data_IF_854542438989
#
_entry.id   IF_854542438989
#
_cell.length_a   1.000
_cell.length_b   1.000
_cell.length_c   1.000
_cell.angle_alpha   90.00
_cell.angle_beta   90.00
_cell.angle_gamma   90.00
#
_symmetry.space_group_name_H-M   'P 1'
#
loop_
_entity.id
_entity.type
_entity.pdbx_description
1 polymer ?
#
# COMPACT_ATOMS: atom_id res chain seq x y z
N UNK A 1 18.29 -1.47 -40.30
CA UNK A 1 17.82 -2.77 -39.93
C UNK A 1 16.50 -2.20 -38.82
N UNK A 2 15.08 -2.58 -39.02
CA UNK A 2 14.37 -1.84 -38.25
C UNK A 2 14.07 -2.50 -36.85
N UNK A 3 14.41 -1.51 -35.63
CA UNK A 3 14.22 -2.44 -34.76
C UNK A 3 12.60 -2.44 -34.25
N UNK A 4 12.23 -3.37 -34.44
CA UNK A 4 10.63 -3.75 -33.89
C UNK A 4 10.65 -3.23 -32.91
N UNK A 5 9.65 -2.18 -32.80
CA UNK A 5 9.05 -1.76 -31.28
C UNK A 5 8.99 -3.13 -30.68
N UNK A 6 9.58 -3.62 -30.04
CA UNK A 6 9.15 -4.19 -28.48
C UNK A 6 7.69 -3.37 -28.15
N UNK A 7 7.00 -5.10 -27.93
CA UNK A 7 5.34 -4.43 -27.78
C UNK A 7 5.47 -4.40 -26.05
N UNK A 8 5.53 -3.01 -25.56
CA UNK A 8 6.00 -2.73 -23.95
C UNK A 8 5.00 -3.32 -23.13
N UNK A 9 5.21 -4.41 -21.91
CA UNK A 9 4.35 -5.59 -21.21
C UNK A 9 4.24 -3.98 -19.70
N UNK A 10 2.60 -4.47 -20.33
CA UNK A 10 1.66 -3.52 -18.99
C UNK A 10 1.04 -4.35 -17.94
N UNK A 11 0.90 -5.86 -18.26
CA UNK A 11 0.81 -6.60 -17.35
C UNK A 11 1.14 -7.67 -17.49
N UNK A 12 1.38 -8.58 -16.44
CA UNK A 12 2.07 -10.38 -15.99
C UNK A 12 0.69 -10.68 -15.48
N UNK A 13 0.70 -12.53 -15.80
CA UNK A 13 -0.59 -13.37 -15.92
C UNK A 13 0.25 -13.68 -14.42
N UNK A 14 -0.69 -14.24 -13.35
CA UNK A 14 -0.87 -14.95 -12.25
C UNK A 14 -0.58 -16.84 -13.05
N UNK A 15 -0.35 -17.59 -11.55
CA UNK A 15 -0.21 -17.16 -10.64
C UNK A 15 0.98 -16.90 -9.69
N UNK A 16 1.16 -16.05 -8.85
CA UNK A 16 2.43 -15.43 -8.48
C UNK A 16 2.42 -15.94 -7.35
N UNK A 17 3.67 -16.81 -7.49
CA UNK A 17 3.97 -17.64 -6.12
C UNK A 17 5.24 -16.84 -5.39
N UNK A 18 5.65 -16.97 -4.23
CA UNK A 18 6.53 -16.61 -3.22
C UNK A 18 7.68 -17.90 -3.15
N UNK A 19 8.82 -18.44 -3.99
CA UNK A 19 9.01 -19.01 -3.25
C UNK A 19 10.15 -19.26 -2.20
N UNK A 20 10.69 -18.56 -2.16
CA UNK A 20 11.44 -17.78 -0.66
C UNK A 20 10.87 -18.33 0.54
N UNK A 21 9.20 -18.59 0.60
CA UNK A 21 8.28 -19.02 2.00
C UNK A 21 9.38 -20.14 2.25
N UNK A 22 9.60 -20.26 3.64
CA UNK A 22 9.74 -22.07 4.04
C UNK A 22 8.38 -22.39 4.46
N UNK A 23 8.58 -23.69 5.13
CA UNK A 23 7.36 -23.86 6.20
C UNK A 23 7.73 -23.01 7.63
N UNK A 24 8.49 -22.99 7.70
CA UNK A 24 9.10 -22.63 9.28
C UNK A 24 8.89 -20.85 9.60
N UNK A 25 8.47 -20.13 8.02
CA UNK A 25 7.79 -18.90 8.15
C UNK A 25 6.70 -19.14 9.39
N UNK A 26 6.45 -17.44 9.67
CA UNK A 26 5.39 -17.24 10.50
C UNK A 26 3.91 -17.44 9.45
N UNK A 27 2.80 -17.78 9.59
CA UNK A 27 1.27 -18.47 9.36
C UNK A 27 1.12 -16.85 8.38
N UNK A 28 0.90 -16.15 8.61
CA UNK A 28 0.76 -14.38 8.31
C UNK A 28 2.16 -14.71 6.57
N UNK A 29 3.20 -15.50 6.70
CA UNK A 29 3.84 -15.20 5.59
C UNK A 29 2.78 -16.01 4.18
N UNK A 30 2.40 -17.28 4.78
CA UNK A 30 1.94 -18.11 3.43
C UNK A 30 0.48 -17.42 3.70
N UNK A 31 -0.62 -17.06 4.46
CA UNK A 31 -1.32 -15.99 4.13
C UNK A 31 -0.91 -15.46 2.71
N UNK A 32 0.13 -14.11 3.02
CA UNK A 32 0.26 -13.30 1.94
C UNK A 32 0.47 -14.22 0.99
N UNK A 33 1.37 -15.31 0.37
CA UNK A 33 1.35 -15.94 -0.17
C UNK A 33 0.42 -16.71 -0.70
N UNK A 34 -0.34 -17.51 -0.50
CA UNK A 34 -1.94 -17.53 -0.77
C UNK A 34 -2.93 -16.63 -1.55
N UNK A 35 -2.90 -15.38 -1.29
CA UNK A 35 -3.16 -14.18 -1.30
C UNK A 35 -2.53 -14.09 -2.88
N UNK A 36 -1.24 -13.90 -2.75
CA UNK A 36 -1.02 -13.67 -4.42
C UNK A 36 -0.96 -14.36 -5.31
N UNK A 37 -1.25 -15.81 -5.11
CA UNK A 37 -1.61 -16.62 -6.16
C UNK A 37 -3.16 -16.57 -6.57
N UNK A 38 -3.71 -15.89 -5.97
CA UNK A 38 -5.44 -16.17 -6.26
C UNK A 38 -5.19 -14.87 -6.80
N UNK A 39 -4.54 -13.91 -7.43
CA UNK A 39 -4.35 -12.29 -8.09
C UNK A 39 -4.30 -13.29 -9.70
N UNK A 40 -5.05 -12.66 -10.72
CA UNK A 40 -5.10 -13.03 -11.76
C UNK A 40 -3.96 -12.40 -12.51
N UNK A 41 -3.85 -11.18 -12.36
CA UNK A 41 -2.95 -9.74 -13.32
C UNK A 41 -2.54 -9.01 -12.33
N UNK A 42 -0.86 -9.15 -12.30
CA UNK A 42 -0.21 -7.12 -12.07
C UNK A 42 0.71 -6.37 -12.86
N UNK A 43 0.60 -5.57 -12.64
CA UNK A 43 1.70 -4.60 -13.77
C UNK A 43 2.82 -5.77 -14.15
N UNK A 44 3.46 -5.83 -15.32
CA UNK A 44 4.52 -5.84 -15.64
C UNK A 44 5.61 -4.57 -15.40
N UNK A 45 6.79 -5.14 -14.33
CA UNK A 45 8.00 -3.95 -14.35
C UNK A 45 9.02 -4.24 -15.38
N UNK A 46 8.99 -5.90 -16.01
CA UNK A 46 10.25 -6.24 -16.23
C UNK A 46 11.25 -5.44 -17.12
N UNK A 47 10.60 -4.10 -17.85
CA UNK A 47 11.23 -3.05 -18.65
C UNK A 47 11.60 -1.87 -17.86
N UNK A 48 11.39 -1.72 -16.58
CA UNK A 48 11.34 -1.02 -15.78
C UNK A 48 12.53 -0.99 -15.10
N UNK A 49 13.48 0.31 -14.85
CA UNK A 49 14.62 0.14 -13.98
C UNK A 49 14.36 1.14 -12.87
N UNK A 50 13.50 1.86 -12.63
CA UNK A 50 13.06 2.85 -11.11
C UNK A 50 11.59 2.60 -10.82
N UNK A 51 11.45 1.97 -9.41
CA UNK A 51 10.04 1.52 -8.60
C UNK A 51 10.32 2.23 -7.93
N UNK A 52 8.75 2.87 -7.70
CA UNK A 52 8.81 3.07 -5.92
C UNK A 52 7.45 2.82 -5.87
N UNK A 53 7.41 3.03 -4.05
CA UNK A 53 6.14 2.76 -3.55
C UNK A 53 6.04 3.65 -2.51
N UNK A 54 4.67 4.04 -2.69
CA UNK A 54 3.74 5.03 -1.82
C UNK A 54 3.41 4.54 -1.06
N UNK A 55 2.99 4.72 0.48
CA UNK A 55 2.38 3.81 1.43
C UNK A 55 1.70 5.02 2.54
N UNK A 56 0.13 4.27 2.90
CA UNK A 56 -1.15 4.79 4.16
C UNK A 56 -1.05 4.22 4.64
N UNK A 57 -1.51 4.48 5.67
CA UNK A 57 -2.28 3.61 7.16
C UNK A 57 -3.06 4.41 7.57
N UNK A 58 -4.30 3.42 7.91
CA UNK A 58 -5.59 3.99 9.11
C UNK A 58 -5.65 2.85 9.40
N UNK A 59 -6.90 3.24 10.59
CA UNK A 59 -7.45 2.05 11.40
C UNK A 59 -6.79 2.47 13.10
N UNK A 60 -6.09 3.63 12.91
CA UNK A 60 -5.85 3.75 14.21
C UNK A 60 -6.54 4.21 15.48
N UNK A 61 -7.75 4.85 15.26
CA UNK A 61 -8.75 5.12 16.10
C UNK A 61 -9.12 4.06 17.29
N UNK A 62 -9.74 3.91 18.46
CA UNK A 62 -10.52 2.98 18.94
C UNK A 62 -11.23 2.50 18.39
N UNK A 63 -12.12 3.24 17.40
CA UNK A 63 -13.58 3.09 17.27
C UNK A 63 -13.58 2.20 15.50
N UNK A 64 -12.65 2.25 15.14
CA UNK A 64 -12.09 1.53 13.39
C UNK A 64 -12.57 -0.33 14.07
N UNK A 65 -13.07 -0.55 13.01
CA UNK A 65 -13.07 -1.93 12.75
C UNK A 65 -12.72 -2.95 12.35
N UNK A 66 -10.94 -2.12 11.67
CA UNK A 66 -10.62 -2.42 10.48
C UNK A 66 -9.11 -2.15 10.61
N UNK A 67 -7.85 -2.72 10.53
CA UNK A 67 -6.17 -1.59 9.94
C UNK A 67 -6.18 -1.58 8.50
N UNK A 68 -6.04 -0.62 7.94
CA UNK A 68 -5.91 -0.75 6.22
C UNK A 68 -3.79 -0.10 6.21
N UNK A 69 -3.81 -1.07 5.13
CA UNK A 69 -2.41 -0.65 4.55
C UNK A 69 -2.58 -0.49 2.94
N UNK A 70 -2.13 0.69 2.68
CA UNK A 70 -2.30 0.72 1.33
C UNK A 70 -1.03 1.33 1.02
N UNK A 71 -0.68 0.56 -0.61
CA UNK A 71 0.64 0.56 -1.39
C UNK A 71 0.07 0.63 -2.90
N UNK A 72 1.12 2.06 -2.96
CA UNK A 72 0.86 2.16 -4.91
C UNK A 72 2.44 1.83 -5.17
N UNK A 73 2.57 1.13 -5.97
CA UNK A 73 3.72 0.58 -6.52
C UNK A 73 3.61 0.92 -7.86
N UNK A 74 4.89 1.88 -7.99
CA UNK A 74 4.37 2.94 -9.98
C UNK A 74 5.81 2.30 -10.16
N UNK A 75 6.33 2.25 -11.99
CA UNK A 75 6.88 2.45 -12.40
C UNK A 75 7.56 3.90 -12.65
N UNK A 76 8.28 4.45 -12.07
CA UNK A 76 8.83 6.02 -11.87
C UNK A 76 9.52 6.24 -12.89
N UNK A 77 10.35 5.85 -13.95
CA UNK A 77 10.66 6.06 -15.40
C UNK A 77 9.61 6.10 -16.11
N UNK A 78 8.35 5.73 -16.24
CA UNK A 78 7.34 6.08 -16.73
C UNK A 78 6.23 7.18 -16.08
N UNK A 79 7.00 8.21 -15.27
CA UNK A 79 5.75 9.19 -14.42
C UNK A 79 5.88 10.69 -14.88
N UNK A 80 6.60 10.69 -15.84
CA UNK A 80 6.60 12.47 -16.23
C UNK A 80 5.16 12.99 -16.97
N UNK A 81 4.59 12.30 -18.15
CA UNK A 81 3.51 12.42 -18.09
C UNK A 81 2.35 12.79 -16.75
N UNK A 82 2.63 12.05 -15.87
CA UNK A 82 1.39 12.29 -14.98
C UNK A 82 2.23 13.51 -14.23
N UNK A 83 3.32 13.45 -14.08
CA UNK A 83 3.87 15.00 -13.20
C UNK A 83 3.62 16.44 -13.94
N UNK A 84 3.65 16.53 -15.31
CA UNK A 84 2.78 17.02 -15.90
C UNK A 84 1.47 17.92 -16.00
N UNK A 85 0.66 16.35 -16.22
CA UNK A 85 -0.86 17.18 -16.17
C UNK A 85 -1.32 17.27 -14.83
N UNK A 86 -0.21 16.81 -13.95
CA UNK A 86 -0.95 16.94 -12.14
C UNK A 86 -0.45 18.22 -11.56
N UNK A 87 0.65 18.90 -12.85
CA UNK A 87 0.97 20.27 -12.33
C UNK A 87 -0.01 20.80 -13.10
N UNK A 88 -0.60 21.23 -14.30
CA UNK A 88 -1.34 21.39 -15.33
C UNK A 88 -3.19 21.33 -14.43
N UNK A 89 -3.66 20.32 -13.65
CA UNK A 89 -4.44 20.45 -12.84
C UNK A 89 -4.62 21.49 -11.94
N UNK A 90 -3.85 21.16 -11.21
CA UNK A 90 -3.19 22.01 -9.56
C UNK A 90 -3.28 23.39 -10.01
N UNK A 91 -2.64 24.11 -11.18
CA UNK A 91 -2.73 25.07 -11.87
C UNK A 91 -4.14 25.46 -12.24
N UNK A 92 -5.37 24.49 -13.01
CA UNK A 92 -6.77 24.89 -13.21
C UNK A 92 -7.28 25.09 -12.22
N UNK A 93 -7.05 24.19 -10.88
CA UNK A 93 -8.04 24.07 -9.96
C UNK A 93 -7.44 24.92 -8.76
N UNK A 94 -6.69 25.85 -8.76
CA UNK A 94 -5.71 26.83 -7.83
C UNK A 94 -5.24 26.03 -6.48
N UNK A 95 -4.73 24.82 -6.56
CA UNK A 95 -4.21 24.14 -5.57
C UNK A 95 -2.88 23.82 -5.08
N UNK A 96 -1.98 24.94 -6.24
CA UNK A 96 -0.86 24.71 -6.37
C UNK A 96 0.01 26.12 -5.32
N UNK A 97 0.24 27.13 -5.97
CA UNK A 97 0.52 28.03 -4.75
C UNK A 97 0.30 27.98 -3.56
N UNK A 98 -0.85 27.11 -3.12
CA UNK A 98 -0.81 26.69 -1.21
C UNK A 98 -0.91 25.11 -1.90
N UNK A 99 -0.37 24.57 -1.57
CA UNK A 99 -0.13 22.69 -1.93
C UNK A 99 -1.02 22.09 -1.23
N UNK A 100 -2.29 21.78 -1.72
CA UNK A 100 -3.14 20.83 -1.39
C UNK A 100 -3.71 19.65 -1.77
N UNK A 101 -2.82 18.65 -0.79
CA UNK A 101 -2.83 17.26 -1.24
C UNK A 101 -4.13 16.72 -1.07
N UNK A 102 -4.61 15.65 -1.85
CA UNK A 102 -5.85 14.92 -2.11
C UNK A 102 -6.10 14.00 -0.69
N UNK A 103 -6.45 14.28 0.63
CA UNK A 103 -6.35 13.79 1.24
C UNK A 103 -8.07 13.44 1.69
N UNK A 104 -8.07 12.12 1.82
CA UNK A 104 -9.36 11.50 2.07
C UNK A 104 -10.40 12.03 3.17
N UNK A 105 -9.90 12.06 4.36
CA UNK A 105 -10.89 13.09 4.69
C UNK A 105 -10.76 14.45 5.25
N UNK A 106 -10.65 15.16 3.75
CA UNK A 106 -10.86 16.76 3.68
C UNK A 106 -11.22 16.28 2.04
N UNK A 107 -11.55 15.72 1.60
CA UNK A 107 -12.17 15.56 0.16
C UNK A 107 -13.13 16.77 0.00
N UNK A 108 -13.94 17.14 1.20
CA UNK A 108 -15.20 17.93 0.88
C UNK A 108 -14.78 19.46 0.05
N UNK A 109 -13.21 19.97 0.71
CA UNK A 109 -12.51 21.11 0.42
C UNK A 109 -12.69 21.58 -1.43
N UNK A 110 -13.93 22.90 -1.33
CA UNK A 110 -13.90 23.15 -3.05
C UNK A 110 -13.20 23.04 -3.60
N UNK A 111 -12.30 23.65 -3.76
CA UNK A 111 -10.93 23.42 -4.98
C UNK A 111 -10.65 22.04 -5.06
N UNK A 112 -10.76 20.78 -4.19
CA UNK A 112 -10.14 19.56 -4.35
C UNK A 112 -11.18 18.67 -4.73
N UNK A 113 -12.54 18.93 -4.32
CA UNK A 113 -13.60 18.02 -4.71
C UNK A 113 -13.79 18.74 -6.41
N UNK A 114 -14.13 19.76 -6.47
CA UNK A 114 -13.30 19.66 -8.17
C UNK A 114 -12.83 19.55 -8.75
N UNK A 115 -11.84 19.12 -8.01
CA UNK A 115 -10.13 18.38 -8.84
C UNK A 115 -10.51 16.66 -8.87
N UNK A 116 -10.66 16.46 -7.91
CA UNK A 116 -11.19 15.07 -8.11
C UNK A 116 -11.18 14.24 -9.20
N UNK A 117 -11.99 14.27 -9.85
CA UNK A 117 -12.79 13.62 -10.81
C UNK A 117 -11.59 13.44 -11.94
N UNK A 118 -10.84 14.37 -12.24
CA UNK A 118 -9.94 14.78 -13.36
C UNK A 118 -8.68 13.97 -12.63
N UNK A 119 -8.48 14.28 -11.17
CA UNK A 119 -7.23 13.64 -10.89
C UNK A 119 -7.13 12.30 -10.60
N UNK A 120 -8.47 11.29 -10.00
CA UNK A 120 -8.80 10.20 -10.71
C UNK A 120 -8.27 9.67 -11.59
N UNK A 121 -8.78 9.93 -12.63
CA UNK A 121 -8.74 9.79 -14.20
C UNK A 121 -7.49 10.01 -14.83
N UNK A 122 -6.47 10.93 -14.27
CA UNK A 122 -5.26 10.76 -14.53
C UNK A 122 -4.67 9.95 -13.71
N UNK A 123 -4.81 9.45 -12.78
CA UNK A 123 -4.04 8.37 -12.08
C UNK A 123 -4.07 6.75 -12.82
N UNK A 124 -5.40 6.62 -13.53
CA UNK A 124 -6.09 5.51 -14.23
C UNK A 124 -5.26 5.82 -15.68
N UNK A 125 -4.82 6.89 -16.44
CA UNK A 125 -4.60 6.88 -17.45
C UNK A 125 -3.00 7.32 -17.54
N UNK A 126 -2.18 7.67 -16.41
CA UNK A 126 -0.40 7.77 -16.25
C UNK A 126 0.26 6.93 -15.82
N UNK A 127 -0.39 6.26 -14.49
CA UNK A 127 -0.07 5.71 -13.38
C UNK A 127 0.42 4.25 -14.11
N UNK A 128 1.47 3.50 -14.40
CA UNK A 128 1.65 2.16 -14.71
C UNK A 128 2.09 1.74 -13.05
N UNK A 129 1.22 0.96 -12.79
CA UNK A 129 1.21 0.74 -11.38
C UNK A 129 0.38 -0.20 -10.50
N UNK A 130 0.27 -0.62 -9.33
CA UNK A 130 -0.37 -1.36 -8.59
C UNK A 130 -0.40 -0.74 -7.45
N UNK A 131 -2.35 -0.02 -6.99
CA UNK A 131 -2.59 0.69 -5.80
C UNK A 131 -2.96 -0.79 -4.79
N UNK A 132 -2.31 -1.64 -4.05
CA UNK A 132 -2.60 -2.68 -3.09
C UNK A 132 -3.14 -2.08 -1.94
N UNK A 133 -4.09 -2.48 -1.55
CA UNK A 133 -5.00 -2.21 0.20
C UNK A 133 -4.97 -3.77 0.37
N UNK A 134 -4.43 -3.83 1.91
CA UNK A 134 -4.95 -5.30 2.78
C UNK A 134 -5.76 -4.61 3.87
N UNK A 135 -6.93 -4.99 4.46
CA UNK A 135 -7.84 -4.45 4.64
C UNK A 135 -7.30 -5.85 6.30
N UNK A 136 -7.01 -5.32 7.49
CA UNK A 136 -6.92 -6.64 8.72
C UNK A 136 -7.97 -6.31 9.24
N UNK A 137 -9.30 -7.18 9.68
CA UNK A 137 -10.11 -7.17 10.94
C UNK A 137 -9.44 -6.95 12.32
N UNK A 138 -9.54 -6.29 12.92
CA UNK A 138 -9.11 -5.66 13.90
C UNK A 138 -9.30 -6.58 15.48
N UNK A 139 -10.65 -7.53 15.03
CA UNK A 139 -11.16 -8.64 15.68
C UNK A 139 -9.62 -9.61 15.89
N UNK A 140 -9.04 -9.71 14.39
CA UNK A 140 -7.44 -10.87 14.72
C UNK A 140 -6.74 -9.60 16.31
N UNK A 141 -6.57 -10.17 17.16
CA UNK A 141 -6.17 -9.44 18.31
C UNK A 141 -4.66 -9.55 17.74
N UNK A 142 -4.10 -10.06 17.38
CA UNK A 142 -2.59 -10.69 16.74
C UNK A 142 -2.22 -11.50 15.51
N UNK A 143 -1.76 -11.13 14.47
CA UNK A 143 -1.07 -11.77 13.10
C UNK A 143 -0.10 -12.63 13.53
N UNK A 144 0.10 -12.44 14.86
CA UNK A 144 1.94 -13.12 15.13
C UNK A 144 1.75 -13.52 16.68
N UNK A 145 1.04 -14.04 17.18
CA UNK A 145 0.56 -14.55 18.54
C UNK A 145 -0.87 -15.03 18.46
N UNK A 146 -1.11 -15.88 19.23
CA UNK A 146 -2.05 -16.28 19.62
C UNK A 146 -3.37 -15.70 20.19
N UNK A 147 -2.72 -14.61 20.85
CA UNK A 147 -3.33 -13.61 21.61
C UNK A 147 -2.68 -12.41 21.33
N UNK A 148 -3.40 -10.88 21.68
CA UNK A 148 -3.02 -9.64 21.37
C UNK A 148 -1.77 -9.78 22.65
N UNK A 149 -1.92 -9.53 23.30
CA UNK A 149 -0.93 -9.72 24.31
C UNK A 149 0.11 -10.18 24.15
N UNK A 150 -0.06 -11.49 24.04
CA UNK A 150 1.52 -12.37 23.94
C UNK A 150 2.28 -12.37 22.45
N UNK A 151 1.20 -11.80 21.58
CA UNK A 151 1.93 -11.39 20.49
C UNK A 151 2.61 -9.98 20.49
N UNK A 152 1.79 -9.27 21.13
CA UNK A 152 2.69 -8.05 21.42
C UNK A 152 3.51 -7.57 22.40
N UNK A 153 4.10 -8.61 23.11
CA UNK A 153 5.05 -8.88 23.87
C UNK A 153 6.41 -9.52 23.46
N UNK A 154 6.04 -10.21 22.76
CA UNK A 154 7.01 -11.48 21.62
C UNK A 154 7.40 -10.27 20.73
N UNK A 155 7.02 -9.92 20.18
CA UNK A 155 7.31 -8.66 19.47
C UNK A 155 8.55 -7.66 19.58
N UNK A 156 7.98 -6.97 20.49
CA UNK A 156 8.54 -6.05 21.29
C UNK A 156 10.00 -6.54 21.93
N UNK A 157 10.17 -8.08 22.05
CA UNK A 157 11.45 -8.65 22.86
C UNK A 157 12.17 -8.93 21.69
N UNK A 158 11.80 -9.80 20.49
CA UNK A 158 12.12 -9.76 19.47
C UNK A 158 13.14 -8.69 18.67
N UNK A 159 12.24 -7.56 18.51
CA UNK A 159 12.57 -6.34 18.16
C UNK A 159 13.92 -5.70 18.87
N UNK A 160 13.54 -5.50 20.09
CA UNK A 160 14.84 -5.27 20.88
C UNK A 160 15.95 -6.29 21.06
N UNK A 161 15.79 -7.16 21.83
CA UNK A 161 16.52 -8.35 21.82
C UNK A 161 17.94 -8.35 19.91
N UNK A 162 16.78 -8.24 18.48
CA UNK A 162 17.10 -8.24 17.72
C UNK A 162 18.24 -7.15 17.24
N UNK A 163 18.18 -5.75 18.04
CA UNK A 163 18.94 -4.56 17.68
C UNK A 163 18.47 -4.18 16.22
N UNK A 164 17.08 -3.92 16.79
CA UNK A 164 16.03 -3.09 15.88
C UNK A 164 15.00 -1.65 16.23
N UNK A 165 15.52 -1.53 17.59
CA UNK A 165 15.42 -0.45 19.07
C UNK A 165 14.20 -1.41 19.67
N UNK A 166 13.44 -0.27 20.83
CA UNK A 166 12.62 -0.27 21.51
C UNK A 166 11.16 -0.19 21.04
N UNK A 167 10.06 -0.68 20.77
CA UNK A 167 9.14 -0.54 20.44
C UNK A 167 8.42 -0.91 21.69
N UNK A 168 6.51 0.10 21.68
CA UNK A 168 5.46 -0.50 22.24
C UNK A 168 4.89 -1.50 21.19
N UNK A 169 4.50 -2.86 22.19
CA UNK A 169 4.19 -3.84 21.20
C UNK A 169 2.84 -3.89 19.75
N UNK A 170 1.91 -2.62 20.32
CA UNK A 170 1.13 -2.17 18.73
C UNK A 170 1.76 -1.95 17.66
N UNK A 171 2.54 -0.61 17.71
CA UNK A 171 3.55 -0.44 16.84
C UNK A 171 4.53 -1.18 16.48
N UNK A 172 5.52 -2.54 16.97
CA UNK A 172 5.94 -3.26 16.86
C UNK A 172 5.06 -4.24 15.65
N UNK A 173 4.12 -4.64 15.99
CA UNK A 173 2.84 -5.54 15.16
C UNK A 173 2.74 -4.68 13.82
N UNK A 174 2.76 -3.20 14.45
CA UNK A 174 1.99 -2.81 13.11
C UNK A 174 3.47 -2.67 11.97
N UNK A 175 4.38 -2.64 12.12
CA UNK A 175 5.94 -2.73 11.74
C UNK A 175 5.81 -3.13 10.72
N UNK A 176 5.45 -4.55 11.59
CA UNK A 176 5.76 -6.26 11.23
C UNK A 176 4.59 -6.39 9.87
N UNK A 177 3.43 -6.28 10.29
CA UNK A 177 2.05 -6.29 8.80
C UNK A 177 2.78 -5.22 7.57
N UNK A 178 3.37 -3.93 8.06
CA UNK A 178 3.82 -3.08 6.44
C UNK A 178 4.67 -4.09 5.91
N UNK A 179 5.61 -4.39 6.80
CA UNK A 179 7.41 -4.76 6.04
C UNK A 179 6.75 -6.41 5.52
N UNK A 180 6.16 -6.98 5.90
CA UNK A 180 5.23 -8.61 5.60
C UNK A 180 4.60 -8.18 4.49
N UNK A 181 3.46 -6.74 4.22
CA UNK A 181 2.99 -7.12 3.07
C UNK A 181 3.52 -6.38 1.61
N UNK A 182 4.62 -5.18 2.29
CA UNK A 182 5.53 -4.54 1.48
C UNK A 182 6.56 -5.54 0.96
N UNK A 183 7.08 -6.65 1.30
CA UNK A 183 8.13 -7.11 0.80
C UNK A 183 7.56 -8.15 0.12
N UNK A 184 6.06 -8.89 0.26
CA UNK A 184 5.91 -9.82 -0.55
C UNK A 184 5.07 -9.43 -1.79
N UNK A 185 4.37 -8.21 -1.90
CA UNK A 185 4.26 -7.54 -2.82
C UNK A 185 5.47 -7.16 -3.97
N UNK A 186 6.77 -6.49 -3.28
CA UNK A 186 7.80 -6.18 -3.56
C UNK A 186 8.31 -7.16 -4.44
N UNK A 187 8.27 -8.69 -3.65
CA UNK A 187 9.02 -9.74 -4.35
C UNK A 187 8.01 -10.14 -6.07
N UNK A 188 6.46 -9.93 -5.88
CA UNK A 188 5.82 -10.19 -6.80
C UNK A 188 6.29 -9.51 -7.70
N UNK A 189 6.14 -8.41 -7.88
CA UNK A 189 6.50 -7.06 -8.47
C UNK A 189 7.75 -6.70 -9.35
N UNK A 190 8.76 -6.93 -8.29
CA UNK A 190 10.40 -6.23 -8.60
C UNK A 190 11.18 -7.68 -9.88
N UNK A 191 12.19 -7.09 -9.62
CA UNK A 191 12.80 -7.66 -10.62
C UNK A 191 14.49 -7.73 -10.05
N UNK A 192 15.43 -8.31 -10.54
CA UNK A 192 16.85 -7.83 -10.41
C UNK A 192 17.44 -6.48 -10.75
N UNK A 193 18.40 -6.41 -9.86
CA UNK A 193 18.83 -5.38 -10.58
C UNK A 193 17.99 -3.88 -10.73
N UNK A 194 16.54 -3.83 -10.21
CA UNK A 194 16.15 -2.75 -10.63
C UNK A 194 16.23 -1.45 -9.37
N UNK A 195 16.29 -0.43 -9.51
CA UNK A 195 16.08 0.76 -7.97
C UNK A 195 14.49 0.79 -7.51
N UNK A 196 14.42 0.36 -6.20
CA UNK A 196 13.52 0.69 -5.13
C UNK A 196 13.44 1.96 -4.47
N UNK A 197 12.62 2.48 -3.79
CA UNK A 197 12.12 3.58 -3.35
C UNK A 197 10.92 2.92 -2.89
N UNK A 198 10.88 3.31 -1.36
CA UNK A 198 9.76 2.99 -0.15
C UNK A 198 9.83 4.46 0.20
N UNK A 199 8.47 5.41 0.15
CA UNK A 199 8.44 6.71 0.56
C UNK A 199 6.98 6.55 1.34
N UNK A 200 6.91 7.09 2.31
CA UNK A 200 5.84 6.87 3.45
C UNK A 200 5.69 8.13 3.77
N UNK A 201 3.75 8.44 3.90
CA UNK A 201 4.29 9.63 5.00
C UNK A 201 4.49 9.48 6.28
N UNK A 202 4.97 10.38 7.24
CA UNK A 202 5.40 10.67 8.49
C UNK A 202 4.51 10.16 10.01
N UNK A 203 4.38 8.66 9.93
CA UNK A 203 3.64 8.18 11.10
C UNK A 203 4.62 7.05 12.21
N UNK A 204 4.37 6.87 13.32
CA UNK A 204 4.42 5.73 14.21
C UNK A 204 5.53 5.38 14.08
N UNK A 205 5.53 4.30 12.62
CA UNK A 205 6.13 3.58 12.05
C UNK A 205 7.50 3.91 11.47
N UNK A 206 7.76 5.37 11.40
CA UNK A 206 9.17 5.98 10.90
C UNK A 206 9.43 6.58 11.51
N UNK A 207 8.63 7.63 12.74
CA UNK A 207 9.29 8.57 13.46
C UNK A 207 9.99 8.18 14.60
N UNK A 208 11.17 8.79 15.10
CA UNK A 208 12.43 8.89 15.96
C UNK A 208 11.94 8.48 17.02
N UNK A 209 12.28 7.96 18.13
CA UNK A 209 11.82 8.03 19.54
C UNK A 209 12.90 7.62 20.24
N UNK A 210 13.19 7.45 21.53
CA UNK A 210 14.03 7.92 22.53
C UNK A 210 15.51 6.74 22.21
N UNK A 211 14.79 5.23 21.58
CA UNK A 211 15.47 3.89 21.20
C UNK A 211 14.95 3.48 20.17
N UNK A 212 14.43 4.18 19.07
CA UNK A 212 14.20 3.82 17.83
C UNK A 212 14.92 5.16 16.71
N UNK A 213 14.99 4.49 15.46
CA UNK A 213 15.11 5.44 14.87
C UNK A 213 14.77 4.59 13.34
N UNK A 214 14.85 5.32 12.48
CA UNK A 214 14.06 5.21 10.85
C UNK A 214 15.05 4.36 10.26
N UNK A 215 16.35 4.17 10.51
CA UNK A 215 17.19 3.50 10.14
C UNK A 215 17.07 1.84 10.44
N UNK A 216 16.45 1.23 12.03
CA UNK A 216 15.90 0.33 12.40
C UNK A 216 14.66 -0.16 11.47
N UNK A 217 13.79 0.31 10.90
CA UNK A 217 12.83 0.15 10.12
C UNK A 217 13.06 -0.09 8.61
N UNK A 218 14.34 0.33 8.28
CA UNK A 218 15.46 0.24 6.78
C UNK A 218 15.79 -0.94 6.69
N UNK A 219 16.55 -1.55 7.95
CA UNK A 219 17.18 -2.97 8.45
C UNK A 219 16.42 -4.20 8.75
N UNK A 220 15.19 -3.63 9.22
CA UNK A 220 14.11 -4.34 8.83
C UNK A 220 13.24 -4.87 7.92
N UNK A 221 13.33 -3.90 7.40
CA UNK A 221 13.23 -4.18 5.74
C UNK A 221 13.53 -5.46 5.38
N UNK A 222 15.07 -4.97 5.12
CA UNK A 222 16.19 -5.50 4.25
C UNK A 222 15.86 -7.41 5.06
N UNK A 223 16.17 -7.48 6.08
CA UNK A 223 15.69 -8.88 7.30
C UNK A 223 13.99 -9.50 6.32
N UNK A 224 13.63 -8.74 6.95
CA UNK A 224 11.88 -9.14 6.52
C UNK A 224 11.99 -9.66 4.96
N UNK A 225 12.20 -8.56 4.05
CA UNK A 225 12.46 -8.49 2.56
C UNK A 225 13.46 -10.13 1.93
N UNK A 226 14.50 -10.33 2.72
CA UNK A 226 15.44 -12.07 2.86
C UNK A 226 14.49 -12.83 2.72
N UNK A 227 13.28 -13.06 3.38
CA UNK A 227 12.28 -13.68 3.45
C UNK A 227 11.73 -14.06 2.62
N UNK A 228 11.10 -13.40 1.23
CA UNK A 228 10.34 -12.91 0.19
C UNK A 228 10.70 -13.27 -0.89
N UNK A 229 12.40 -12.45 -0.83
CA UNK A 229 12.78 -11.59 -2.56
C UNK A 229 13.83 -12.46 -3.00
N UNK A 230 13.97 -13.41 -4.25
CA UNK A 230 15.15 -14.20 -4.77
C UNK A 230 16.20 -13.38 -5.55
N UNK A 231 15.58 -11.70 -5.62
CA UNK A 231 16.39 -10.91 -6.60
C UNK A 231 17.13 -9.80 -5.50
N UNK A 232 17.95 -8.93 -6.13
CA UNK A 232 18.51 -7.70 -5.44
C UNK A 232 17.94 -6.41 -6.18
N UNK A 233 18.36 -5.27 -5.32
CA UNK A 233 18.29 -4.44 -6.23
C UNK A 233 19.41 -3.64 -6.18
N UNK A 234 19.60 -2.38 -6.94
CA UNK A 234 20.66 -2.10 -7.16
C UNK A 234 20.75 -0.65 -6.41
N UNK A 235 19.72 -0.45 -6.24
CA UNK A 235 19.38 1.04 -5.16
C UNK A 235 18.44 0.59 -3.90
N UNK A 236 18.54 0.48 -2.98
CA UNK A 236 17.18 0.61 -1.85
C UNK A 236 17.25 1.50 -1.19
N UNK A 237 16.29 2.59 -1.78
CA UNK A 237 15.99 3.66 -1.17
C UNK A 237 15.04 4.29 -0.05
N UNK A 238 14.89 4.57 0.87
CA UNK A 238 13.74 5.07 1.71
C UNK A 238 13.94 6.46 1.71
N UNK A 239 12.67 6.95 2.01
CA UNK A 239 12.44 8.71 1.96
C UNK A 239 10.97 8.33 2.71
N UNK A 240 10.45 9.92 3.60
CA UNK A 240 9.55 9.98 4.04
C UNK A 240 8.73 11.79 3.85
N UNK A 241 7.76 11.86 3.79
CA UNK A 241 7.28 12.92 3.61
C UNK A 241 8.46 13.89 3.75
N UNK A 242 8.24 15.17 2.17
CA UNK A 242 9.21 16.44 2.73
C UNK A 242 8.27 17.79 3.20
N UNK A 243 9.26 18.49 3.87
CA UNK A 243 8.81 20.10 4.10
C UNK A 243 8.13 20.34 3.17
N UNK A 244 8.59 20.73 1.72
CA UNK A 244 8.46 20.98 0.65
C UNK A 244 7.38 19.94 -0.35
N UNK A 245 6.59 20.23 -0.60
CA UNK A 245 5.40 19.29 -1.11
C UNK A 245 5.63 19.44 -2.37
N UNK A 246 5.13 18.11 -3.28
CA UNK A 246 5.33 18.43 -4.88
C UNK A 246 4.56 16.89 -4.92
N UNK A 247 5.13 16.52 -6.50
CA UNK A 247 4.52 15.23 -7.23
C UNK A 247 4.65 13.65 -6.38
N UNK A 248 5.53 13.60 -5.35
CA UNK A 248 5.50 12.67 -4.56
C UNK A 248 4.38 12.37 -3.80
N UNK A 249 3.83 13.76 -3.07
CA UNK A 249 2.59 13.91 -2.58
C UNK A 249 1.07 13.43 -3.37
N UNK A 250 1.48 13.96 -4.70
CA UNK A 250 0.50 13.66 -5.13
C UNK A 250 0.27 12.21 -5.10
N UNK A 251 1.18 11.20 -5.20
CA UNK A 251 1.45 9.83 -5.43
C UNK A 251 1.14 8.97 -3.98
N UNK A 252 1.39 10.44 -2.85
CA UNK A 252 1.15 9.92 -1.48
C UNK A 252 -0.28 9.42 -1.40
N UNK A 253 -1.23 10.57 -2.35
CA UNK A 253 -2.92 10.74 -1.80
C UNK A 253 -3.48 9.25 -2.44
N UNK A 254 -2.68 8.66 -3.02
CA UNK A 254 -3.34 7.55 -3.80
C UNK A 254 -3.27 6.37 -3.01
N UNK A 255 -2.78 5.78 -1.92
CA UNK A 255 -2.97 5.03 -0.71
C UNK A 255 -3.71 5.08 -0.01
N UNK A 256 -3.90 7.05 0.35
CA UNK A 256 -4.69 7.31 1.33
C UNK A 256 -6.10 7.23 0.95
N UNK A 257 -6.40 7.49 0.18
CA UNK A 257 -8.27 7.48 -0.95
C UNK A 257 -8.13 6.10 -1.14
N UNK A 258 -7.27 5.09 -1.30
CA UNK A 258 -7.85 3.67 -1.24
C UNK A 258 -7.83 3.04 0.04
N UNK A 259 -6.99 3.29 1.03
CA UNK A 259 -7.02 2.92 2.41
C UNK A 259 -8.30 3.59 2.95
N UNK A 260 -8.37 4.75 2.96
CA UNK A 260 -9.84 5.54 3.41
C UNK A 260 -11.07 4.92 2.93
N UNK A 261 -11.33 4.57 1.81
CA UNK A 261 -12.49 4.21 1.24
C UNK A 261 -12.49 2.95 1.51
N UNK A 262 -11.58 2.04 1.65
CA UNK A 262 -12.08 0.68 1.83
C UNK A 262 -12.48 0.62 2.99
N UNK A 263 -11.71 1.23 4.11
CA UNK A 263 -12.18 1.15 5.77
C UNK A 263 -14.02 1.58 5.83
N UNK A 264 -14.19 2.61 5.10
CA UNK A 264 -15.42 2.97 5.63
C UNK A 264 -16.37 1.97 4.15
N UNK A 265 -16.03 1.48 3.60
CA UNK A 265 -16.45 0.67 2.73
C UNK A 265 -17.21 -0.72 3.59
N UNK A 266 -16.27 -1.53 4.19
CA UNK A 266 -16.01 -2.72 4.83
C UNK A 266 -16.84 -2.39 6.11
N UNK A 267 -16.62 -1.00 6.37
CA UNK A 267 -17.83 -0.59 8.47
C UNK A 267 -19.06 -0.64 7.82
N UNK A 268 -19.59 -0.27 7.04
CA UNK A 268 -20.62 0.10 6.58
C UNK A 268 -21.20 -1.16 5.82
N UNK A 269 -20.46 -1.94 4.85
CA UNK A 269 -21.11 -3.51 4.91
C UNK A 269 -21.41 -4.25 6.17
N UNK A 270 -20.39 -4.58 6.99
CA UNK A 270 -20.52 -4.98 8.23
C UNK A 270 -21.68 -4.38 9.28
N UNK A 271 -21.80 -3.07 9.33
CA UNK A 271 -22.74 -2.76 10.20
C UNK A 271 -24.19 -2.57 9.91
N UNK A 272 -24.46 -2.94 8.36
CA UNK A 272 -25.30 -2.88 7.50
C UNK A 272 -25.70 -0.98 7.36
N UNK A 273 -25.23 -0.30 7.06
CA UNK A 273 -24.90 1.42 7.23
C UNK A 273 -24.98 1.64 6.09
N UNK A 274 -25.14 2.75 5.65
CA UNK A 274 -24.94 3.44 4.26
C UNK A 274 -23.45 3.95 4.19
N UNK A 275 -22.64 4.12 3.59
CA UNK A 275 -20.93 4.78 3.29
C UNK A 275 -21.08 5.88 3.55
N UNK A 276 -20.77 6.23 4.45
CA UNK A 276 -20.25 7.77 5.49
C UNK A 276 -19.56 8.48 3.95
N UNK A 277 -20.81 9.58 3.41
CA UNK A 277 -19.80 10.35 2.62
C UNK A 277 -20.72 11.36 1.48
N UNK A 278 -20.32 11.80 0.31
CA UNK A 278 -20.76 12.93 -0.26
C UNK A 278 -20.46 12.19 -1.87
N UNK A 279 -20.50 13.33 -2.54
CA UNK A 279 -20.48 12.83 -4.47
C UNK A 279 -18.57 12.46 -4.68
N UNK A 280 -17.78 13.02 -3.45
CA UNK A 280 -16.29 12.51 -3.72
C UNK A 280 -16.00 11.15 -3.14
N UNK A 281 -16.46 10.90 -2.30
CA UNK A 281 -16.31 9.26 -1.90
C UNK A 281 -16.94 8.40 -2.68
N UNK A 282 -18.08 8.97 -3.21
CA UNK A 282 -18.61 8.01 -4.28
C UNK A 282 -17.62 8.08 -5.70
N UNK A 283 -17.35 8.84 -5.90
CA UNK A 283 -16.09 9.08 -6.66
C UNK A 283 -14.98 8.34 -6.89
N UNK A 284 -14.47 8.00 -5.64
CA UNK A 284 -13.13 7.22 -4.89
C UNK A 284 -13.73 5.73 -5.02
N UNK A 285 -14.80 5.41 -4.29
CA UNK A 285 -15.12 4.01 -4.60
C UNK A 285 -15.40 3.41 -6.38
N UNK A 286 -16.30 4.15 -7.19
CA UNK A 286 -16.79 4.28 -8.62
C UNK A 286 -14.97 3.75 -9.03
N UNK A 287 -14.04 4.85 -8.73
CA UNK A 287 -12.55 4.81 -9.19
C UNK A 287 -12.09 2.87 -8.46
N UNK A 288 -12.07 3.07 -7.37
CA UNK A 288 -11.46 1.46 -7.13
C UNK A 288 -12.27 0.50 -7.31
N UNK A 289 -13.57 0.33 -8.16
CA UNK A 289 -14.16 -1.02 -8.81
C UNK A 289 -14.15 -0.74 -10.33
N UNK A 290 -13.18 0.34 -10.52
CA UNK A 290 -13.37 0.23 -12.26
C UNK A 290 -12.14 -0.14 -12.56
N UNK A 291 -11.71 -1.18 -13.39
CA UNK A 291 -10.95 -1.60 -14.33
C UNK A 291 -9.65 -0.40 -14.81
N UNK A 292 -8.32 -0.51 -14.99
CA UNK A 292 -7.34 0.78 -15.74
C UNK A 292 -6.74 -0.20 -16.49
N UNK A 293 -6.32 0.85 -17.56
CA UNK A 293 -5.39 0.11 -18.28
C UNK A 293 -3.89 0.00 -17.92
N UNK A 294 -3.39 1.01 -16.75
CA UNK A 294 -2.25 0.99 -16.29
C UNK A 294 -2.05 0.70 -15.15
N UNK A 295 -3.22 1.03 -14.27
CA UNK A 295 -3.26 0.83 -12.74
C UNK A 295 -3.81 -0.29 -12.84
N UNK A 296 -3.39 -0.99 -11.96
CA UNK A 296 -4.07 -2.76 -11.03
C UNK A 296 -5.04 -2.13 -9.78
N UNK A 297 -5.85 -2.10 -9.89
CA UNK A 297 -6.81 -2.13 -8.51
C UNK A 297 -6.86 -3.42 -7.13
N UNK A 298 -6.23 -3.52 -6.33
CA UNK A 298 -5.46 -4.74 -6.23
C UNK A 298 -6.15 -5.07 -4.39
N UNK A 299 -7.47 -5.21 -3.93
CA UNK A 299 -8.38 -5.35 -2.44
C UNK A 299 -8.21 -6.31 -1.69
N UNK A 300 -7.26 -6.66 -0.59
CA UNK A 300 -7.48 -7.69 0.32
C UNK A 300 -8.45 -7.67 1.38
N UNK A 301 -8.80 -8.96 2.00
CA UNK A 301 -9.21 -8.69 3.40
C UNK A 301 -8.35 -9.64 4.31
N UNK A 302 -8.01 -9.85 5.15
CA UNK A 302 -7.66 -10.84 5.99
C UNK A 302 -8.64 -10.61 7.38
N UNK A 303 -9.39 -11.63 7.16
CA UNK A 303 -10.50 -12.07 8.39
C UNK A 303 -10.15 -13.48 8.90
N UNK A 304 -11.12 -12.98 10.25
CA UNK A 304 -10.78 -14.21 11.44
C UNK A 304 -11.66 -15.60 11.02
N UNK A 305 -11.41 -16.35 10.88
CA UNK A 305 -11.82 -17.93 11.25
C UNK A 305 -12.33 -18.14 12.41
N UNK A 306 -13.55 -19.04 12.70
CA UNK A 306 -13.96 -19.77 13.84
C UNK A 306 -13.09 -21.31 14.57
N UNK A 307 -11.84 -21.34 14.20
CA UNK A 307 -10.42 -22.14 14.87
C UNK A 307 -9.84 -20.97 15.16
N UNK A 308 -10.48 -19.90 15.39
CA UNK A 308 -9.02 -18.48 16.13
C UNK A 308 -8.10 -18.66 15.25
N UNK A 309 -8.10 -18.60 14.09
CA UNK A 309 -6.76 -18.12 13.09
C UNK A 309 -7.58 -17.54 12.25
N UNK A 310 -6.92 -16.94 10.75
CA UNK A 310 -7.37 -15.69 10.47
C UNK A 310 -7.06 -16.36 8.45
N UNK A 311 -8.08 -16.30 7.26
CA UNK A 311 -7.33 -16.05 5.96
C UNK A 311 -7.33 -15.03 5.49
N UNK A 312 -6.70 -14.83 4.31
CA UNK A 312 -6.73 -13.85 3.15
C UNK A 312 -7.54 -14.34 2.07
N UNK A 313 -8.29 -13.10 1.70
CA UNK A 313 -9.21 -13.31 0.41
C UNK A 313 -9.08 -11.96 -0.57
N UNK A 314 -9.24 -12.35 -1.96
CA UNK A 314 -9.21 -10.95 -2.41
C UNK A 314 -10.65 -10.76 -2.71
N UNK A 315 -10.63 -8.95 -2.35
CA UNK A 315 -12.37 -8.45 -2.60
C UNK A 315 -12.25 -7.83 -3.97
N UNK A 316 -13.24 -8.12 -4.62
CA UNK A 316 -13.74 -7.47 -5.40
C UNK A 316 -14.77 -6.72 -5.58
N UNK A 317 -14.16 -5.61 -5.89
CA UNK A 317 -15.81 -4.35 -5.27
C UNK A 317 -16.55 -4.10 -6.89
N UNK A 318 -17.92 -5.17 -6.80
CA UNK A 318 -18.48 -4.90 -7.69
C UNK A 318 -19.39 -3.44 -8.00
N UNK A 319 -19.55 -2.61 -9.42
CA UNK A 319 -19.98 -1.70 -9.41
C UNK A 319 -21.47 -2.09 -9.18
N UNK A 320 -21.91 -1.60 -8.19
CA UNK A 320 -23.36 -1.51 -7.74
C UNK A 320 -23.96 -0.46 -7.51
N UNK A 321 -24.44 0.78 -8.55
CA UNK A 321 -24.76 2.11 -7.65
C UNK A 321 -26.26 2.32 -8.80
#
# INVERSE_FOLDING_TARGET
MSVGASRQKIRKQGPFKLPSISPDHHYFCHILGGVLELIAELPDFSDDSKIAVMSDYGGEHSDAHYSTYSFLFVALNKNGPFQTHMQELRRKHKILDRYSEFKYKDLKYGPRSRALPEYLQLIDSFIHGAVVTVVIDKSIGSVFGTTKSEGHAAIARQLEGGDFGSWPGHVGEKVMRVLHILAAFTAALTYDQQRLLWYSDTDQINDDAKDRSFAHVQKLFERIGAMYMTHGFDVLGFGKSFSEKGYLDDLLSVPDLAAGMLQDLLAARDSGTEIPGGEEKLAVLKWLATPAKFLSKIHLRIAPKEDGTYEGQVLTLEPKW
#
